data_IF_096252210967
#
_entry.id   IF_096252210967
#
_cell.length_a   1.000
_cell.length_b   1.000
_cell.length_c   1.000
_cell.angle_alpha   90.00
_cell.angle_beta   90.00
_cell.angle_gamma   90.00
#
_symmetry.space_group_name_H-M   'P 1'
#
loop_
_entity.id
_entity.type
_entity.pdbx_description
1 polymer ?
#
# COMPACT_ATOMS: atom_id res chain seq x y z
N UNK A 1 22.41 2.17 31.42
CA UNK A 1 22.89 1.82 32.87
C UNK A 1 24.34 2.36 33.24
N UNK A 2 25.32 1.48 32.16
CA UNK A 2 26.83 1.62 32.18
C UNK A 2 26.96 3.33 32.09
N UNK A 3 26.44 3.33 30.69
CA UNK A 3 26.53 4.77 30.03
C UNK A 3 26.13 5.84 30.87
N UNK A 4 25.08 6.12 31.70
CA UNK A 4 24.52 6.78 32.47
C UNK A 4 25.76 7.17 33.99
N UNK A 5 26.14 5.96 34.43
CA UNK A 5 27.38 6.02 35.38
C UNK A 5 28.46 6.57 34.61
N UNK A 6 29.11 6.51 33.91
CA UNK A 6 30.17 6.92 33.01
C UNK A 6 29.98 8.69 32.91
N UNK A 7 28.83 8.95 32.33
CA UNK A 7 28.54 10.57 32.25
C UNK A 7 28.35 10.90 33.37
N UNK A 8 27.66 10.74 34.26
CA UNK A 8 27.93 11.16 35.92
C UNK A 8 28.66 11.49 36.68
N UNK A 9 30.06 10.80 36.46
CA UNK A 9 31.58 10.40 37.17
C UNK A 9 31.97 11.74 35.93
N UNK A 10 31.99 11.51 34.77
CA UNK A 10 32.94 12.30 33.59
C UNK A 10 32.13 14.08 34.02
N UNK A 11 31.05 14.26 34.58
CA UNK A 11 30.31 15.34 34.95
C UNK A 11 30.96 15.85 36.79
N UNK A 12 30.58 14.65 37.15
CA UNK A 12 31.25 15.07 38.81
C UNK A 12 32.87 15.28 39.05
N UNK A 13 33.87 14.27 37.94
CA UNK A 13 35.14 14.97 38.29
C UNK A 13 35.69 14.92 36.97
N UNK A 14 35.54 16.10 36.74
CA UNK A 14 36.31 16.26 34.95
C UNK A 14 37.52 16.24 35.01
N UNK A 15 38.68 16.28 35.72
CA UNK A 15 39.94 16.58 35.98
C UNK A 15 40.31 15.30 35.58
N UNK A 16 39.74 14.17 35.94
CA UNK A 16 40.23 12.40 35.52
C UNK A 16 39.53 11.74 34.58
N UNK A 17 38.68 12.33 33.86
CA UNK A 17 38.22 11.96 32.80
C UNK A 17 38.51 12.27 31.52
N UNK A 18 39.25 12.01 30.32
CA UNK A 18 39.39 12.69 29.01
C UNK A 18 38.08 12.34 28.18
N UNK A 19 37.56 13.83 27.32
CA UNK A 19 36.49 13.48 26.63
C UNK A 19 37.26 13.37 25.48
N UNK A 20 38.40 13.26 25.12
CA UNK A 20 39.29 12.79 23.79
C UNK A 20 38.03 11.59 23.45
N UNK A 21 37.97 11.66 21.90
CA UNK A 21 37.30 10.60 21.25
C UNK A 21 35.53 10.03 21.70
N UNK A 22 35.11 11.02 22.67
CA UNK A 22 33.94 10.98 23.41
C UNK A 22 32.81 11.07 22.02
N UNK A 23 32.68 12.29 21.38
CA UNK A 23 31.79 12.47 20.35
C UNK A 23 32.60 11.29 19.00
N UNK A 24 33.25 11.00 18.36
CA UNK A 24 33.12 9.99 17.69
C UNK A 24 32.65 8.94 18.21
N UNK A 25 32.85 8.11 19.78
CA UNK A 25 32.12 7.05 19.87
C UNK A 25 30.56 7.27 19.87
N UNK A 26 30.27 8.58 20.48
CA UNK A 26 28.52 8.86 20.49
C UNK A 26 28.52 8.65 19.10
N UNK A 27 29.17 9.27 18.40
CA UNK A 27 28.44 9.42 16.66
C UNK A 27 28.27 7.80 16.20
N UNK A 28 29.37 6.85 16.84
CA UNK A 28 29.17 5.58 15.99
C UNK A 28 28.24 4.81 16.98
N UNK A 29 27.81 4.75 18.40
CA UNK A 29 26.82 4.51 18.57
C UNK A 29 25.34 4.94 18.35
N UNK A 30 25.31 6.16 18.18
CA UNK A 30 23.58 6.37 17.69
C UNK A 30 23.35 6.51 15.85
N UNK A 31 24.56 5.29 15.03
CA UNK A 31 24.54 5.27 13.94
C UNK A 31 23.79 3.64 14.13
N UNK A 32 24.75 2.88 15.40
CA UNK A 32 24.43 1.84 15.73
C UNK A 32 22.69 1.53 16.18
N UNK A 33 21.91 2.61 16.78
CA UNK A 33 21.01 3.05 17.36
C UNK A 33 19.66 3.25 15.92
N UNK A 34 20.38 4.40 15.15
CA UNK A 34 19.33 4.48 14.18
C UNK A 34 19.33 3.46 13.10
N UNK A 35 20.76 2.56 13.30
CA UNK A 35 19.98 1.20 11.99
C UNK A 35 19.50 0.22 12.92
N UNK A 36 19.36 0.53 13.87
CA UNK A 36 18.77 -0.92 15.13
C UNK A 36 16.99 -0.30 14.77
N UNK A 37 16.43 0.83 14.70
CA UNK A 37 15.83 1.79 14.67
C UNK A 37 14.66 1.22 13.20
N UNK A 38 15.59 1.42 12.45
CA UNK A 38 14.89 1.20 11.20
C UNK A 38 14.96 -0.20 10.69
N UNK A 39 15.81 -1.22 11.26
CA UNK A 39 14.96 -2.33 11.42
C UNK A 39 13.87 -2.89 11.87
N UNK A 40 13.65 -2.39 12.87
CA UNK A 40 12.50 -2.43 13.89
C UNK A 40 11.34 -1.76 13.25
N UNK A 41 11.08 -0.54 12.51
CA UNK A 41 10.15 -0.11 11.45
C UNK A 41 9.79 -1.18 10.28
N UNK A 42 10.69 -0.89 9.81
CA UNK A 42 10.71 -2.26 8.66
C UNK A 42 10.33 -4.10 9.24
N UNK A 43 10.73 -4.50 10.31
CA UNK A 43 10.06 -5.18 10.79
C UNK A 43 8.58 -5.13 11.12
N UNK A 44 8.23 -3.72 11.68
CA UNK A 44 7.28 -3.55 12.13
C UNK A 44 6.05 -3.43 10.91
N UNK A 45 6.48 -2.73 9.93
CA UNK A 45 5.80 -2.86 8.75
C UNK A 45 5.21 -4.03 7.98
N UNK A 46 5.91 -5.00 7.76
CA UNK A 46 6.09 -6.82 7.42
C UNK A 46 5.31 -7.45 8.38
N UNK A 47 5.12 -7.19 9.94
CA UNK A 47 4.28 -7.51 10.81
C UNK A 47 3.05 -6.81 10.75
N UNK A 48 2.51 -5.72 10.85
CA UNK A 48 1.36 -5.39 10.31
C UNK A 48 0.68 -5.98 9.39
N UNK A 49 1.39 -6.10 7.90
CA UNK A 49 0.87 -6.78 6.50
C UNK A 49 0.29 -8.04 7.03
N UNK A 50 1.28 -8.81 7.88
CA UNK A 50 0.86 -10.29 8.06
C UNK A 50 -0.20 -10.20 9.03
N UNK A 51 -0.09 -9.51 9.82
CA UNK A 51 -1.60 -9.40 10.72
C UNK A 51 -2.54 -8.89 10.34
N UNK A 52 -2.66 -7.68 10.08
CA UNK A 52 -3.77 -7.43 9.61
C UNK A 52 -4.22 -7.16 8.04
N UNK A 53 -3.65 -7.86 6.68
CA UNK A 53 -3.88 -7.54 5.47
C UNK A 53 -3.20 -6.55 4.84
N UNK A 54 -3.21 -6.51 3.60
CA UNK A 54 -3.00 -5.61 2.82
C UNK A 54 -4.33 -5.11 2.29
N UNK A 55 -3.68 -3.43 2.72
CA UNK A 55 -5.35 -2.89 2.51
C UNK A 55 -4.88 -2.25 0.61
N UNK A 56 -5.96 -2.82 0.29
CA UNK A 56 -5.80 -2.65 -1.65
C UNK A 56 -6.98 -2.10 -2.04
N UNK A 57 -6.81 -1.60 -2.94
CA UNK A 57 -7.74 -0.20 -3.54
C UNK A 57 -7.58 -0.77 -5.20
N UNK A 58 -8.46 -0.86 -5.83
CA UNK A 58 -8.61 -1.55 -7.14
C UNK A 58 -9.41 -0.16 -8.10
N UNK A 59 -8.59 0.46 -8.96
CA UNK A 59 -8.92 1.78 -9.71
C UNK A 59 -8.32 1.31 -11.20
N UNK A 60 -9.21 2.13 -11.66
CA UNK A 60 -9.09 2.15 -13.12
C UNK A 60 -10.74 3.02 -14.18
N UNK A 61 -10.69 3.41 -15.13
CA UNK A 61 -11.83 3.52 -15.89
C UNK A 61 -12.88 2.91 -15.91
N UNK A 62 -14.44 3.40 -16.08
CA UNK A 62 -15.04 2.60 -16.58
C UNK A 62 -15.39 2.01 -17.31
N UNK A 63 -15.61 0.82 -17.14
CA UNK A 63 -15.88 -0.36 -17.72
C UNK A 63 -14.73 -1.13 -18.47
N UNK A 64 -13.53 -0.66 -17.77
CA UNK A 64 -12.15 -1.27 -17.31
C UNK A 64 -11.58 -3.04 -16.60
N UNK A 65 -13.22 -3.60 -16.54
CA UNK A 65 -13.66 -4.65 -15.69
C UNK A 65 -13.19 -4.49 -14.29
N UNK A 66 -13.25 -3.47 -13.58
CA UNK A 66 -12.74 -3.98 -12.34
C UNK A 66 -13.97 -4.59 -11.40
N UNK A 67 -15.17 -4.81 -11.81
CA UNK A 67 -16.50 -5.74 -10.70
C UNK A 67 -15.88 -7.28 -11.51
N UNK A 68 -15.87 -7.31 -12.68
CA UNK A 68 -15.21 -8.51 -13.54
C UNK A 68 -14.21 -9.30 -12.74
N UNK A 69 -12.97 -8.36 -12.54
CA UNK A 69 -11.74 -8.87 -12.13
C UNK A 69 -12.19 -9.09 -10.17
N UNK A 70 -12.70 -8.30 -9.54
CA UNK A 70 -13.31 -8.62 -8.39
C UNK A 70 -13.91 -9.72 -7.91
N UNK A 71 -14.37 -10.43 -8.88
CA UNK A 71 -15.98 -11.08 -8.95
C UNK A 71 -15.17 -12.56 -9.50
N UNK A 72 -14.09 -12.57 -10.02
CA UNK A 72 -13.10 -13.30 -10.70
C UNK A 72 -12.51 -13.88 -9.25
N UNK A 73 -11.84 -12.78 -7.88
CA UNK A 73 -10.66 -12.90 -6.94
C UNK A 73 -11.45 -13.34 -6.26
N UNK A 74 -12.75 -13.54 -6.11
CA UNK A 74 -13.40 -13.46 -5.13
C UNK A 74 -14.02 -15.03 -5.40
N UNK A 75 -14.23 -15.29 -6.54
CA UNK A 75 -14.78 -16.66 -7.36
C UNK A 75 -13.51 -17.62 -7.03
N UNK A 76 -12.18 -17.49 -7.00
CA UNK A 76 -11.11 -18.07 -6.94
C UNK A 76 -11.39 -19.50 -5.70
N UNK A 77 -11.42 -20.94 -6.11
CA UNK A 77 -11.31 -21.73 -4.95
C UNK A 77 -10.29 -21.55 -3.93
N UNK A 78 -8.89 -20.78 -3.95
CA UNK A 78 -7.87 -20.69 -3.38
C UNK A 78 -8.42 -19.21 -2.27
N UNK A 79 -9.30 -18.34 -2.63
CA UNK A 79 -9.77 -17.26 -1.87
C UNK A 79 -10.78 -17.32 -1.04
N UNK A 80 -9.87 -17.77 0.56
CA UNK A 80 -11.11 -17.41 1.68
C UNK A 80 -11.52 -16.11 1.89
N UNK A 81 -13.07 -16.31 1.80
CA UNK A 81 -13.15 -14.61 1.81
C UNK A 81 -13.79 -15.12 3.14
N UNK A 82 -13.18 -14.02 4.68
CA UNK A 82 -13.60 -13.52 5.84
C UNK A 82 -14.80 -13.11 6.21
N UNK A 83 -15.92 -12.47 6.45
CA UNK A 83 -16.56 -11.87 7.23
C UNK A 83 -16.09 -11.66 8.05
N UNK A 84 -15.23 -10.45 8.27
CA UNK A 84 -15.03 -10.12 9.62
C UNK A 84 -16.14 -9.36 9.83
N UNK A 85 -16.96 -9.96 10.98
CA UNK A 85 -18.11 -9.79 11.69
C UNK A 85 -17.56 -8.45 12.40
N UNK A 86 -17.25 -7.74 12.88
CA UNK A 86 -16.83 -6.41 13.78
C UNK A 86 -16.08 -4.86 13.43
N UNK A 87 -16.41 -4.93 11.97
CA UNK A 87 -15.42 -3.11 12.05
C UNK A 87 -16.86 -2.23 11.58
N UNK A 88 -17.02 -1.22 11.82
CA UNK A 88 -18.13 -0.42 11.71
C UNK A 88 -18.55 -0.13 10.79
N UNK A 89 -19.66 -0.34 10.51
CA UNK A 89 -20.97 0.40 9.63
C UNK A 89 -20.55 1.58 8.13
N UNK A 90 -19.32 1.80 7.95
CA UNK A 90 -19.46 2.73 6.96
C UNK A 90 -18.49 2.73 5.76
N UNK A 91 -17.99 1.16 5.56
CA UNK A 91 -16.95 0.49 4.05
C UNK A 91 -17.22 -0.82 3.91
N UNK A 92 -17.95 -0.75 2.72
CA UNK A 92 -17.83 -2.27 2.47
C UNK A 92 -16.47 -2.78 2.47
N UNK A 93 -15.93 -3.38 3.03
CA UNK A 93 -14.27 -4.06 2.67
C UNK A 93 -14.55 -5.58 2.53
N UNK A 94 -13.71 -6.07 1.82
CA UNK A 94 -13.84 -7.74 1.09
C UNK A 94 -12.10 -7.93 1.09
N UNK A 95 -12.19 -8.88 2.36
CA UNK A 95 -11.23 -9.72 2.13
C UNK A 95 -11.03 -10.80 1.68
N UNK A 96 -10.13 -11.08 0.48
CA UNK A 96 -9.17 -11.99 -0.05
C UNK A 96 -8.15 -12.59 0.23
N UNK A 97 -8.26 -13.78 0.53
CA UNK A 97 -6.57 -14.61 0.70
C UNK A 97 -5.96 -15.11 -0.17
N UNK A 98 -5.13 -14.99 -0.78
CA UNK A 98 -4.45 -15.80 -1.69
C UNK A 98 -2.41 -15.97 -1.53
N UNK A 99 -2.91 -17.12 -1.64
CA UNK A 99 -1.15 -18.03 -0.95
C UNK A 99 -0.95 -17.18 0.35
N UNK A 100 -2.27 -17.05 1.43
CA UNK A 100 -1.48 -16.99 2.74
C UNK A 100 -1.66 -15.66 2.58
N UNK A 101 -1.46 -14.56 1.51
CA UNK A 101 -1.57 -13.02 2.07
C UNK A 101 -2.89 -12.61 1.78
N UNK A 102 -3.34 -11.96 2.61
CA UNK A 102 -4.61 -11.69 2.84
C UNK A 102 -4.95 -9.75 2.18
N UNK A 103 -5.37 -9.53 1.53
CA UNK A 103 -5.88 -8.24 0.37
C UNK A 103 -7.16 -7.70 1.03
N UNK A 104 -7.58 -6.96 1.74
CA UNK A 104 -8.80 -6.32 2.16
C UNK A 104 -8.57 -5.36 1.19
N UNK A 105 -9.75 -5.33 0.20
CA UNK A 105 -10.38 -4.87 -0.70
C UNK A 105 -11.14 -3.66 -0.76
N UNK A 106 -10.87 -2.31 -0.49
CA UNK A 106 -11.94 -1.28 -0.20
C UNK A 106 -12.63 -0.79 -0.90
N UNK A 107 -13.17 0.17 -0.87
CA UNK A 107 -14.53 0.52 -1.61
C UNK A 107 -14.95 -0.44 -2.70
N UNK A 108 -15.63 -1.41 -2.53
CA UNK A 108 -16.16 -2.83 -3.03
C UNK A 108 -17.41 -1.96 -3.73
N UNK A 109 -18.27 -1.10 -3.03
CA UNK A 109 -19.54 -0.57 -3.30
C UNK A 109 -19.22 0.18 -5.00
N UNK A 110 -18.19 1.32 -5.00
CA UNK A 110 -17.92 2.24 -5.95
C UNK A 110 -18.05 1.03 -7.43
N UNK A 111 -17.08 -0.12 -7.22
CA UNK A 111 -16.51 -0.86 -8.01
C UNK A 111 -18.23 -1.93 -8.79
N UNK A 112 -18.89 -2.08 -7.36
CA UNK A 112 -20.07 -2.53 -7.61
C UNK A 112 -21.53 -1.80 -8.64
N UNK A 113 -21.65 -0.09 -8.35
CA UNK A 113 -22.52 -0.11 -8.32
C UNK A 113 -22.09 0.90 -10.00
N UNK A 114 -21.80 0.19 -10.60
CA UNK A 114 -21.19 1.34 -11.21
C UNK A 114 -23.00 1.52 -13.13
N UNK A 115 -23.53 1.91 -12.75
CA UNK A 115 -24.60 1.76 -13.22
C UNK A 115 -25.12 3.12 -12.71
N UNK A 116 -24.82 4.50 -12.93
CA UNK A 116 -25.96 5.81 -12.56
C UNK A 116 -25.79 6.10 -11.27
N UNK A 117 -24.89 7.29 -11.30
CA UNK A 117 -25.49 7.95 -9.98
C UNK A 117 -24.27 8.55 -9.08
N UNK A 118 -23.83 10.12 -9.50
CA UNK A 118 -22.87 10.47 -8.73
C UNK A 118 -21.37 10.80 -8.65
N UNK A 119 -20.90 11.38 -9.92
CA UNK A 119 -19.40 11.95 -10.18
C UNK A 119 -18.98 12.66 -9.10
N UNK A 120 -19.14 13.80 -8.31
CA UNK A 120 -18.63 14.52 -7.61
C UNK A 120 -18.21 13.91 -6.25
N UNK A 121 -19.33 12.91 -5.78
CA UNK A 121 -19.00 12.30 -4.31
C UNK A 121 -17.76 10.87 -4.46
N UNK A 122 -17.70 10.31 -5.76
CA UNK A 122 -16.69 9.76 -5.92
C UNK A 122 -15.74 9.97 -5.80
N UNK A 123 -15.33 11.10 -6.42
CA UNK A 123 -14.01 11.61 -7.14
C UNK A 123 -13.22 11.99 -5.60
N UNK A 124 -13.78 12.71 -4.71
CA UNK A 124 -13.04 12.66 -3.75
C UNK A 124 -13.31 11.22 -2.65
N UNK A 125 -14.31 10.40 -2.19
CA UNK A 125 -14.10 9.66 -1.63
C UNK A 125 -12.90 8.26 -2.38
N UNK A 126 -12.86 8.24 -3.81
CA UNK A 126 -11.70 7.64 -4.21
C UNK A 126 -10.21 8.29 -4.10
N UNK A 127 -10.31 9.39 -4.15
CA UNK A 127 -8.95 9.77 -3.30
C UNK A 127 -8.31 9.35 -2.17
N UNK A 128 -9.55 9.65 -1.05
CA UNK A 128 -9.00 9.09 0.77
C UNK A 128 -8.87 7.64 0.42
N UNK A 129 -9.35 6.85 -0.39
CA UNK A 129 -9.06 5.55 -0.60
C UNK A 129 -7.64 4.92 -1.01
N UNK A 130 -7.38 5.64 -2.54
CA UNK A 130 -5.95 5.69 -2.77
C UNK A 130 -4.91 6.44 -2.02
N UNK A 131 -5.26 7.48 -0.82
CA UNK A 131 -4.00 7.68 -0.36
C UNK A 131 -4.31 6.82 0.88
N UNK A 132 -5.40 6.10 1.63
CA UNK A 132 -5.09 5.20 2.93
C UNK A 132 -4.61 3.87 2.35
N UNK A 133 -4.80 3.37 1.35
CA UNK A 133 -4.18 1.91 0.15
C UNK A 133 -2.98 1.64 0.67
N UNK A 134 -2.41 0.35 0.50
CA UNK A 134 -1.19 -0.30 0.84
C UNK A 134 -0.60 -0.51 -0.68
N UNK A 135 -1.52 -1.11 -1.23
CA UNK A 135 -1.34 -1.59 -2.42
C UNK A 135 -2.54 -0.77 -3.53
N UNK A 136 -2.14 -0.74 -5.22
CA UNK A 136 -2.99 0.09 -6.09
C UNK A 136 -2.90 -1.24 -6.95
N UNK A 137 -3.87 -1.98 -7.29
CA UNK A 137 -4.68 -2.83 -8.53
C UNK A 137 -4.86 -2.00 -9.38
N UNK A 138 -4.12 -1.20 -10.61
CA UNK A 138 -4.84 -0.17 -11.62
C UNK A 138 -5.28 -1.03 -12.51
N UNK A 139 -6.27 -1.41 -12.64
CA UNK A 139 -6.81 -2.48 -14.47
C UNK A 139 -7.07 -0.87 -15.48
N UNK A 140 -6.06 -1.75 -16.55
CA UNK A 140 -6.11 -0.80 -17.85
C UNK A 140 -6.92 -1.91 -18.81
N UNK A 141 -8.24 -1.16 -19.75
CA UNK A 141 -8.61 -1.84 -20.81
C UNK A 141 -7.50 -2.00 -22.34
N UNK A 142 -7.12 -3.04 -22.11
CA UNK A 142 -5.62 -3.00 -23.53
C UNK A 142 -6.62 -3.48 -24.95
N UNK A 143 -8.08 -3.13 -24.62
CA UNK A 143 -8.74 -2.96 -25.92
C UNK A 143 -9.06 -1.84 -26.65
N UNK A 144 -8.70 -0.84 -25.84
CA UNK A 144 -8.62 0.86 -26.49
C UNK A 144 -7.48 0.94 -26.07
N UNK A 145 -7.24 2.72 -26.80
CA UNK A 145 -5.94 3.04 -26.48
C UNK A 145 -5.91 3.84 -25.15
N UNK A 146 -4.57 4.36 -24.84
CA UNK A 146 -4.67 5.08 -23.33
C UNK A 146 -5.30 6.18 -23.60
N UNK A 147 -6.08 5.75 -22.69
CA UNK A 147 -6.44 7.88 -22.83
C UNK A 147 -6.17 8.79 -21.14
N UNK A 148 -6.62 10.15 -21.49
CA UNK A 148 -5.90 11.25 -20.15
C UNK A 148 -6.56 10.82 -19.19
N UNK A 149 -7.57 10.01 -19.17
CA UNK A 149 -7.92 9.24 -17.84
C UNK A 149 -6.82 8.85 -16.98
N UNK A 150 -6.82 7.58 -18.17
CA UNK A 150 -5.20 6.68 -17.48
C UNK A 150 -4.42 7.03 -17.08
N UNK A 151 -4.04 8.52 -17.66
CA UNK A 151 -2.92 9.73 -17.14
C UNK A 151 -2.94 9.81 -15.83
N UNK A 152 -4.10 10.40 -15.90
CA UNK A 152 -4.50 11.40 -14.59
C UNK A 152 -4.32 10.12 -12.99
N UNK A 153 -4.98 8.96 -13.75
CA UNK A 153 -4.79 7.76 -12.74
C UNK A 153 -3.56 7.46 -12.42
N UNK A 154 -2.89 7.26 -13.36
CA UNK A 154 -1.18 6.96 -12.92
C UNK A 154 -0.32 8.20 -12.14
N UNK A 155 -0.57 9.47 -12.56
CA UNK A 155 0.09 10.89 -12.04
C UNK A 155 -0.72 10.12 -10.49
N UNK A 156 -1.64 10.30 -10.07
CA UNK A 156 -2.15 10.03 -8.93
C UNK A 156 -1.58 8.88 -8.25
N UNK A 157 -1.26 7.74 -8.64
CA UNK A 157 -0.81 6.68 -8.37
C UNK A 157 0.79 6.81 -8.26
N UNK A 158 1.33 7.56 -8.76
CA UNK A 158 2.67 7.71 -9.26
C UNK A 158 3.61 6.95 -8.01
N UNK A 159 3.11 7.68 -6.73
CA UNK A 159 4.15 7.40 -5.78
C UNK A 159 3.83 6.02 -4.45
N UNK A 160 2.59 5.50 -4.90
CA UNK A 160 1.97 4.32 -4.90
C UNK A 160 2.48 2.45 -5.25
N UNK A 161 2.28 1.82 -3.92
CA UNK A 161 3.07 0.65 -4.70
C UNK A 161 1.30 0.41 -5.43
N UNK A 162 1.93 -0.42 -6.35
CA UNK A 162 1.17 -0.47 -7.48
C UNK A 162 1.59 -1.84 -8.38
N UNK A 163 0.53 -2.80 -8.71
CA UNK A 163 0.70 -3.56 -10.21
C UNK A 163 -0.72 -2.95 -10.88
N UNK A 164 -0.30 -2.94 -12.46
CA UNK A 164 -0.50 -2.22 -13.64
C UNK A 164 -1.52 -3.93 -13.87
N UNK A 165 -2.87 -3.63 -14.14
CA UNK A 165 -3.24 -4.99 -15.12
C UNK A 165 -3.97 -4.65 -16.12
N UNK A 166 -3.42 -5.01 -17.08
CA UNK A 166 -3.74 -5.48 -18.46
C UNK A 166 -4.76 -6.20 -19.01
N UNK A 167 -6.24 -5.62 -18.86
CA UNK A 167 -7.52 -6.10 -19.19
C UNK A 167 -7.94 -6.39 -20.33
N UNK A 168 -8.69 -7.16 -21.03
CA UNK A 168 -9.33 -7.53 -22.20
C UNK A 168 -8.14 -7.75 -23.05
N UNK A 169 -6.73 -8.65 -22.93
CA UNK A 169 -5.88 -8.72 -23.71
C UNK A 169 -6.81 -9.06 -25.27
N UNK A 170 -7.73 -9.88 -24.56
CA UNK A 170 -8.06 -11.22 -26.12
C UNK A 170 -8.57 -10.06 -26.99
N UNK A 171 -8.95 -8.61 -26.81
CA UNK A 171 -9.29 -8.07 -27.59
C UNK A 171 -8.64 -6.84 -28.10
N UNK A 172 -7.02 -7.03 -27.69
CA UNK A 172 -6.26 -6.15 -28.04
C UNK A 172 -5.72 -6.20 -29.42
N UNK A 173 -5.40 -4.96 -30.00
CA UNK A 173 -4.95 -4.89 -31.42
C UNK A 173 -3.28 -4.96 -30.82
N UNK A 174 -2.44 -4.96 -32.66
CA UNK A 174 -0.96 -4.88 -32.04
C UNK A 174 -0.42 -3.43 -31.88
N UNK A 175 -1.57 -2.54 -32.42
CA UNK A 175 -1.03 -1.32 -32.39
C UNK A 175 -1.23 -0.89 -30.86
N UNK A 176 -2.11 -1.29 -29.91
CA UNK A 176 -2.63 -1.49 -28.81
C UNK A 176 -1.52 -1.77 -27.34
N UNK A 177 -1.11 -3.04 -28.14
CA UNK A 177 0.09 -3.84 -27.67
C UNK A 177 1.55 -3.24 -26.96
N UNK A 178 1.96 -2.53 -28.66
CA UNK A 178 3.24 -1.73 -28.36
C UNK A 178 3.01 -0.25 -28.00
N UNK A 179 2.21 0.12 -26.45
CA UNK A 179 1.96 0.89 -26.39
C UNK A 179 2.05 0.90 -24.98
N UNK A 180 2.08 -0.38 -24.58
CA UNK A 180 2.08 -1.07 -23.09
C UNK A 180 3.39 -1.94 -22.74
N UNK A 181 4.56 -1.39 -23.94
CA UNK A 181 6.06 -2.59 -23.76
C UNK A 181 6.84 -1.07 -23.84
#
# INVERSE_FOLDING_TARGET
AASDVYKRQALDDPEHYSLDGFPEKLLEEDKKWITIAKEMLDSYDNGRIIAEGIRTCIVGKPNAGKSSFLNALLGEERAIVTDIAGTTRDTLEESVTIDGITLNIVDTAGIRDTEDKVESIGVERAKKEIESADLILFLMDTSVQISEEDIEILQRIRDKKKIILLNKSDKATEESCLLYT
#
